data_IF_745158682426
#
_entry.id   IF_745158682426
#
_cell.length_a   1.000
_cell.length_b   1.000
_cell.length_c   1.000
_cell.angle_alpha   90.00
_cell.angle_beta   90.00
_cell.angle_gamma   90.00
#
_symmetry.space_group_name_H-M   'P 1'
#
loop_
_entity.id
_entity.type
_entity.pdbx_description
1 polymer ?
#
# COMPACT_ATOMS: atom_id res chain seq x y z
N UNK A 1 18.23 -2.10 -19.34
CA UNK A 1 17.75 -2.69 -19.00
C UNK A 1 16.57 -2.45 -17.71
N UNK A 2 15.64 -2.36 -17.34
CA UNK A 2 14.79 -2.32 -16.39
C UNK A 2 14.80 -3.26 -14.90
N UNK A 3 15.19 -2.87 -13.73
CA UNK A 3 14.89 -3.91 -12.80
C UNK A 3 14.13 -3.48 -12.03
N UNK A 4 13.50 -4.20 -11.33
CA UNK A 4 12.46 -4.08 -10.44
C UNK A 4 12.88 -5.21 -9.33
N UNK A 5 12.41 -4.49 -7.55
CA UNK A 5 12.51 -5.43 -6.59
C UNK A 5 11.62 -5.10 -5.80
N UNK A 6 11.24 -6.32 -4.72
CA UNK A 6 10.65 -5.82 -3.98
C UNK A 6 11.10 -5.58 -2.54
N UNK A 7 10.30 -4.65 -1.57
CA UNK A 7 10.84 -4.86 -0.59
C UNK A 7 11.22 -5.47 0.75
N UNK A 8 9.60 -5.63 1.11
CA UNK A 8 9.78 -6.84 2.06
C UNK A 8 9.73 -8.27 2.10
N UNK A 9 11.08 -8.52 2.54
CA UNK A 9 11.40 -9.84 1.96
C UNK A 9 12.47 -10.44 0.90
N UNK A 10 12.76 -8.76 0.67
CA UNK A 10 13.37 -9.23 -1.02
C UNK A 10 14.64 -7.67 -0.63
N UNK A 11 14.70 -6.97 -0.65
CA UNK A 11 15.65 -5.93 -0.23
C UNK A 11 15.52 -5.47 1.17
N UNK A 12 14.60 -5.39 2.08
CA UNK A 12 14.70 -5.15 3.51
C UNK A 12 14.72 -6.89 4.21
N UNK A 13 15.73 -6.50 5.02
CA UNK A 13 15.63 -8.32 5.73
C UNK A 13 14.65 -8.14 6.28
N UNK A 14 13.48 -9.49 6.65
CA UNK A 14 12.87 -9.63 8.00
C UNK A 14 13.51 -9.62 9.34
N UNK A 15 14.41 -10.44 9.41
CA UNK A 15 15.35 -10.42 10.31
C UNK A 15 15.72 -9.57 11.22
N UNK A 16 16.89 -8.67 9.96
CA UNK A 16 17.85 -7.53 10.76
C UNK A 16 16.91 -5.82 10.09
N UNK A 17 16.15 -6.28 9.67
CA UNK A 17 14.79 -5.10 9.28
C UNK A 17 16.00 -3.74 8.57
N UNK A 18 16.74 -4.46 8.39
CA UNK A 18 17.73 -3.38 7.42
C UNK A 18 18.00 -4.06 5.47
N UNK A 19 18.23 -3.10 4.62
CA UNK A 19 18.95 -3.22 3.44
C UNK A 19 19.93 -3.32 3.92
N UNK A 20 20.47 -4.66 3.44
CA UNK A 20 22.79 -5.07 3.46
C UNK A 20 22.85 -4.37 2.66
N UNK A 21 23.82 -3.35 3.05
CA UNK A 21 25.00 -2.82 2.27
C UNK A 21 25.49 -3.17 1.27
N UNK A 22 25.70 -4.44 0.65
CA UNK A 22 26.07 -5.40 -0.47
C UNK A 22 24.95 -5.50 -1.74
N UNK A 23 23.53 -4.94 -0.82
CA UNK A 23 22.34 -4.85 -2.20
C UNK A 23 22.11 -3.18 -2.40
N UNK A 24 22.28 -2.65 -1.46
CA UNK A 24 22.76 -1.12 -1.62
C UNK A 24 23.66 -0.74 -3.09
N UNK A 25 24.97 -1.39 -2.53
CA UNK A 25 26.54 -1.45 -3.98
C UNK A 25 25.90 -2.01 -4.86
N UNK A 26 25.21 -3.27 -5.10
CA UNK A 26 24.53 -3.49 -6.56
C UNK A 26 23.73 -3.02 -7.14
N UNK A 27 22.86 -2.20 -6.34
CA UNK A 27 21.97 -1.52 -6.85
C UNK A 27 22.58 0.10 -7.55
N UNK A 28 23.24 0.32 -6.40
CA UNK A 28 24.53 2.12 -7.48
C UNK A 28 25.44 1.34 -8.53
N UNK A 29 25.92 -0.24 -8.32
CA UNK A 29 26.70 -0.80 -9.07
C UNK A 29 25.40 -0.85 -10.74
N UNK A 30 24.37 -1.33 -10.88
CA UNK A 30 23.67 -1.46 -11.85
C UNK A 30 23.39 -0.25 -12.24
N UNK A 31 23.01 0.61 -11.92
CA UNK A 31 22.89 2.13 -12.10
C UNK A 31 24.11 2.83 -12.85
N UNK A 32 25.50 2.69 -12.61
CA UNK A 32 26.35 3.20 -13.34
C UNK A 32 26.53 2.11 -14.30
N UNK A 33 26.20 1.10 -14.66
CA UNK A 33 26.15 0.14 -16.18
C UNK A 33 24.96 1.16 -16.74
N UNK A 34 24.53 1.67 -16.72
CA UNK A 34 22.92 2.64 -17.31
C UNK A 34 21.54 1.63 -17.17
N UNK A 35 21.46 0.77 -16.08
CA UNK A 35 20.30 0.25 -16.19
C UNK A 35 19.75 0.77 -14.88
N UNK A 36 18.04 0.97 -15.11
CA UNK A 36 17.28 1.55 -14.69
C UNK A 36 16.71 0.63 -13.33
N UNK A 37 16.70 0.90 -12.27
CA UNK A 37 16.48 0.42 -11.02
C UNK A 37 15.27 1.31 -10.56
N UNK A 38 14.15 0.01 -10.46
CA UNK A 38 13.01 0.93 -9.90
C UNK A 38 12.44 -0.15 -8.29
N UNK A 39 11.66 0.55 -7.23
CA UNK A 39 11.13 -0.89 -6.57
C UNK A 39 9.52 -0.74 -6.92
N UNK A 40 9.14 -1.86 -6.74
CA UNK A 40 7.49 -2.50 -7.08
C UNK A 40 7.29 -3.08 -5.68
N UNK A 41 6.80 -2.95 -4.58
CA UNK A 41 5.57 -3.04 -3.66
C UNK A 41 4.51 -2.75 -3.42
N UNK A 42 3.67 -3.50 -2.13
CA UNK A 42 2.40 -3.39 -1.59
C UNK A 42 2.51 -2.72 -0.75
N UNK A 43 3.31 -1.89 -0.54
CA UNK A 43 3.19 -0.41 0.16
C UNK A 43 2.47 0.45 -0.46
N UNK A 44 2.04 1.17 0.17
CA UNK A 44 1.64 2.80 -0.47
C UNK A 44 2.72 3.54 -0.60
N UNK A 45 2.31 4.57 -1.23
CA UNK A 45 3.51 5.58 -2.04
C UNK A 45 3.66 6.72 -0.69
N UNK A 46 2.44 6.99 0.20
CA UNK A 46 2.62 7.53 1.89
C UNK A 46 3.59 6.29 2.51
N UNK A 47 3.40 5.54 2.81
CA UNK A 47 4.01 4.18 3.32
C UNK A 47 5.69 4.02 3.43
N UNK A 48 6.09 4.72 2.08
CA UNK A 48 7.26 4.33 2.05
C UNK A 48 8.44 5.34 2.70
N UNK A 49 8.16 6.56 3.33
CA UNK A 49 8.96 7.45 3.60
C UNK A 49 10.12 6.49 4.58
N UNK A 50 9.91 5.75 6.05
CA UNK A 50 10.84 5.09 6.27
C UNK A 50 11.82 4.18 5.35
N UNK A 51 11.42 3.69 4.12
CA UNK A 51 12.23 3.30 3.57
C UNK A 51 12.60 3.93 2.22
N UNK A 52 12.51 4.99 2.05
CA UNK A 52 12.26 5.77 0.79
C UNK A 52 14.63 6.17 0.53
N UNK A 53 15.12 6.09 1.86
CA UNK A 53 16.47 6.26 1.76
C UNK A 53 17.32 4.75 1.46
N UNK A 54 16.63 3.65 1.51
CA UNK A 54 16.93 2.51 1.35
C UNK A 54 18.23 2.37 0.44
N UNK A 55 17.83 2.89 -0.82
CA UNK A 55 18.70 2.97 -2.00
C UNK A 55 18.44 4.14 -3.21
N UNK A 56 19.63 4.63 -3.70
CA UNK A 56 18.99 5.45 -4.98
C UNK A 56 18.39 4.52 -5.85
N UNK A 57 17.52 5.12 -6.15
CA UNK A 57 16.68 4.15 -7.46
C UNK A 57 15.74 5.56 -8.54
N UNK A 58 15.74 4.75 -9.41
CA UNK A 58 15.33 5.47 -10.65
C UNK A 58 13.56 6.06 -10.87
N UNK A 59 12.81 5.32 -10.09
CA UNK A 59 11.31 5.58 -9.43
C UNK A 59 10.83 4.02 -8.44
N UNK A 60 9.66 4.59 -8.30
CA UNK A 60 8.87 3.90 -7.31
C UNK A 60 7.26 3.06 -8.09
N UNK A 61 7.21 1.98 -7.68
CA UNK A 61 5.70 1.27 -8.06
C UNK A 61 5.23 0.81 -7.03
N UNK A 62 4.20 1.66 -6.39
CA UNK A 62 3.67 1.50 -5.01
C UNK A 62 2.00 1.17 -5.02
N UNK A 63 1.71 0.74 -4.23
CA UNK A 63 0.28 0.49 -3.45
C UNK A 63 -0.38 -0.98 -4.49
N UNK A 64 0.04 -1.82 -5.38
CA UNK A 64 0.12 -3.27 -5.52
C UNK A 64 -0.21 -2.71 -7.02
N UNK A 65 0.43 -1.47 -7.59
CA UNK A 65 0.28 -0.99 -8.93
C UNK A 65 -0.76 0.24 -9.03
N UNK A 66 -1.50 0.61 -8.35
CA UNK A 66 -2.09 1.64 -8.56
C UNK A 66 -1.36 3.61 -8.25
N UNK A 67 -0.09 3.02 -8.19
CA UNK A 67 1.15 4.62 -8.25
C UNK A 67 2.26 4.10 -8.74
N UNK A 68 2.91 4.70 -9.66
CA UNK A 68 3.84 4.48 -10.31
C UNK A 68 4.64 5.95 -10.68
N UNK A 69 6.03 6.31 -10.35
CA UNK A 69 6.65 7.04 -10.15
C UNK A 69 7.88 6.57 -11.13
N UNK A 70 8.43 7.73 -12.00
CA UNK A 70 9.76 7.51 -12.80
C UNK A 70 10.42 8.61 -12.85
N UNK A 71 11.72 9.13 -12.34
CA UNK A 71 12.38 10.13 -12.58
C UNK A 71 11.84 11.75 -11.45
N UNK A 72 10.96 10.98 -10.48
CA UNK A 72 10.54 12.36 -10.29
C UNK A 72 9.19 12.70 -10.89
N UNK A 73 8.90 12.28 -11.45
CA UNK A 73 7.66 12.25 -12.32
C UNK A 73 5.98 11.05 -12.12
N UNK A 74 5.30 11.81 -11.36
CA UNK A 74 4.44 10.43 -11.38
C UNK A 74 3.68 9.82 -12.71
N UNK A 75 3.86 8.87 -13.21
CA UNK A 75 3.53 8.82 -14.34
C UNK A 75 1.81 7.45 -14.22
N UNK A 76 1.61 6.97 -13.03
CA UNK A 76 0.67 6.75 -12.80
C UNK A 76 -0.21 6.86 -11.01
N UNK A 77 -1.43 7.16 -10.87
CA UNK A 77 -1.79 8.03 -9.25
C UNK A 77 -3.71 7.43 -9.83
N UNK A 78 -3.72 5.98 -9.47
CA UNK A 78 -4.95 5.39 -9.54
C UNK A 78 -5.72 5.27 -8.22
N UNK A 79 -6.64 7.02 -8.16
CA UNK A 79 -7.06 7.33 -7.20
C UNK A 79 -8.64 6.26 -7.12
N UNK A 80 -8.82 6.43 -6.11
CA UNK A 80 -10.71 5.76 -5.76
C UNK A 80 -11.24 7.00 -5.28
N UNK A 81 -12.39 6.55 -5.93
CA UNK A 81 -13.91 8.05 -5.76
C UNK A 81 -14.16 8.03 -3.91
N UNK A 82 -13.80 9.61 -3.36
CA UNK A 82 -13.98 9.93 -1.81
C UNK A 82 -15.08 9.01 -1.55
N UNK A 83 -16.36 9.47 -2.44
CA UNK A 83 -17.73 8.86 -2.15
C UNK A 83 -17.56 7.17 -2.07
N UNK A 84 -16.78 6.82 -2.88
CA UNK A 84 -16.65 5.16 -2.48
C UNK A 84 -15.66 4.70 -1.48
N UNK A 85 -14.68 5.29 -1.17
CA UNK A 85 -13.54 5.05 0.34
C UNK A 85 -14.88 5.32 1.46
N UNK A 86 -15.30 5.97 1.31
CA UNK A 86 -16.17 6.37 2.54
C UNK A 86 -17.20 5.92 2.75
N UNK A 87 -17.80 4.65 1.80
CA UNK A 87 -18.90 3.48 1.77
C UNK A 87 -18.38 2.94 2.22
N UNK A 88 -17.34 2.38 1.60
CA UNK A 88 -16.75 1.34 1.95
C UNK A 88 -16.02 1.60 3.31
N UNK A 89 -15.80 2.08 3.63
CA UNK A 89 -14.87 2.37 5.41
C UNK A 89 -16.15 2.29 6.03
N UNK A 90 -17.04 2.99 5.72
CA UNK A 90 -18.51 2.72 6.91
C UNK A 90 -18.87 1.77 7.31
N UNK A 91 -19.29 0.75 5.80
CA UNK A 91 -19.13 -0.94 5.80
C UNK A 91 -18.45 -1.51 6.54
N UNK A 92 -17.03 -1.71 6.71
CA UNK A 92 -16.23 -2.35 7.06
C UNK A 92 -16.14 -1.56 9.03
N UNK A 93 -16.15 -0.52 9.40
CA UNK A 93 -16.57 -0.10 10.59
C UNK A 93 -18.44 -0.82 11.07
N UNK A 94 -19.72 -1.00 10.34
CA UNK A 94 -20.87 -1.18 10.81
C UNK A 94 -20.76 -3.16 10.41
N UNK A 95 -19.42 -3.77 9.52
CA UNK A 95 -19.29 -5.22 10.39
C UNK A 95 -18.43 -5.38 11.16
N UNK A 96 -18.11 -4.42 12.37
CA UNK A 96 -16.99 -4.52 13.14
C UNK A 96 -15.79 -5.28 12.65
N UNK A 97 -15.08 -4.69 11.39
CA UNK A 97 -14.19 -4.70 10.98
C UNK A 97 -13.08 -2.79 11.05
N UNK A 98 -12.04 -3.58 11.46
CA UNK A 98 -10.59 -2.59 10.84
C UNK A 98 -10.51 -2.23 9.52
N UNK A 99 -10.43 -0.72 9.10
CA UNK A 99 -9.89 -0.75 7.48
C UNK A 99 -8.96 0.28 7.95
N UNK A 100 -7.70 0.21 7.10
CA UNK A 100 -6.55 0.79 6.88
C UNK A 100 -6.66 1.30 5.67
N UNK A 101 -7.19 2.60 5.49
CA UNK A 101 -6.87 3.57 4.16
C UNK A 101 -5.69 3.85 3.58
N UNK A 102 -4.93 3.60 2.30
CA UNK A 102 -3.86 3.92 2.10
C UNK A 102 -3.56 4.53 0.71
N UNK A 103 -2.91 6.23 0.69
CA UNK A 103 -2.90 6.70 -0.34
C UNK A 103 -1.55 7.26 -0.73
N UNK A 104 -1.18 7.99 -1.70
CA UNK A 104 0.28 8.50 -1.76
C UNK A 104 0.81 9.72 -0.79
N UNK A 105 -0.20 10.11 -0.49
CA UNK A 105 0.39 11.58 0.99
C UNK A 105 0.08 10.74 2.10
N UNK A 106 -1.37 11.17 2.28
CA UNK A 106 -2.00 10.48 3.75
C UNK A 106 -2.07 9.03 3.98
N UNK A 107 -2.08 8.49 5.39
CA UNK A 107 -3.50 7.22 5.33
C UNK A 107 -3.80 7.37 6.32
N UNK A 108 -5.41 6.80 6.15
CA UNK A 108 -6.27 7.00 7.01
C UNK A 108 -6.63 5.58 7.92
N UNK A 109 -7.13 5.44 8.88
CA UNK A 109 -7.49 4.61 9.79
C UNK A 109 -8.96 4.66 10.88
N UNK A 110 -9.72 3.50 9.86
CA UNK A 110 -11.27 3.72 10.83
C UNK A 110 -11.41 2.88 11.27
N UNK A 111 -12.01 2.77 12.75
CA UNK A 111 -12.65 1.70 13.72
C UNK A 111 -13.41 2.14 14.49
N UNK A 112 -14.54 1.10 14.62
CA UNK A 112 -15.42 1.14 15.59
C UNK A 112 -14.77 0.66 17.12
N UNK A 113 -13.81 -0.04 17.40
CA UNK A 113 -13.74 -0.37 18.81
C UNK A 113 -12.03 -0.19 19.03
N UNK A 114 -11.17 0.24 18.03
CA UNK A 114 -9.35 0.03 18.08
C UNK A 114 -9.21 -1.00 18.74
N UNK A 115 -9.54 -2.25 18.61
CA UNK A 115 -8.99 -3.14 19.22
C UNK A 115 -8.25 -3.96 18.39
N UNK A 116 -8.23 -3.87 16.81
CA UNK A 116 -7.48 -4.94 16.50
C UNK A 116 -6.00 -4.44 16.58
N UNK A 117 -4.93 -5.68 16.71
CA UNK A 117 -3.48 -5.55 17.11
C UNK A 117 -2.91 -4.43 15.96
N UNK A 118 -3.22 -4.55 14.96
CA UNK A 118 -2.93 -4.20 13.72
C UNK A 118 -2.82 -2.68 13.70
N UNK A 119 -3.76 -1.90 14.49
CA UNK A 119 -4.28 -0.32 14.21
C UNK A 119 -3.71 -0.27 15.45
N UNK A 120 -3.55 -0.65 16.28
CA UNK A 120 -2.43 -0.85 17.86
C UNK A 120 -1.00 -0.76 17.41
N UNK A 121 -0.44 -1.32 16.76
CA UNK A 121 0.57 -1.28 16.07
C UNK A 121 0.91 0.03 15.30
N UNK A 122 0.09 0.00 14.54
CA UNK A 122 0.29 1.74 13.40
C UNK A 122 0.36 2.59 14.65
N UNK A 123 -0.36 3.00 15.28
CA UNK A 123 -0.51 4.13 16.53
C UNK A 123 0.98 4.20 16.68
N UNK A 124 1.18 3.11 17.48
CA UNK A 124 2.90 2.95 17.90
C UNK A 124 4.12 3.47 17.32
N UNK A 125 4.05 3.01 15.89
CA UNK A 125 5.26 3.12 14.56
C UNK A 125 4.66 4.24 13.58
N UNK A 126 3.85 5.01 13.54
CA UNK A 126 3.59 5.56 12.60
C UNK A 126 3.40 7.17 13.47
N UNK A 127 2.61 7.00 14.68
CA UNK A 127 1.89 8.16 15.20
C UNK A 127 1.48 8.73 14.32
N UNK A 128 1.34 10.11 14.12
CA UNK A 128 0.64 11.42 13.89
C UNK A 128 0.71 11.16 11.91
N UNK A 129 1.42 10.79 11.51
CA UNK A 129 1.52 9.54 9.65
C UNK A 129 0.07 9.62 9.54
N UNK A 130 -0.41 8.47 10.31
CA UNK A 130 -1.89 7.99 10.35
C UNK A 130 -3.11 8.78 10.67
N UNK A 131 -3.84 9.30 9.94
CA UNK A 131 -5.21 9.91 11.26
C UNK A 131 -6.05 8.82 11.03
N UNK A 132 -6.87 9.28 12.03
CA UNK A 132 -7.38 8.26 12.90
C UNK A 132 -9.12 8.87 12.56
N UNK A 133 -10.10 8.56 11.78
CA UNK A 133 -11.15 9.43 11.22
C UNK A 133 -12.30 8.50 11.13
N UNK A 134 -13.47 8.89 11.89
CA UNK A 134 -14.57 8.56 11.40
C UNK A 134 -14.78 8.50 9.82
N UNK A 135 -15.45 7.52 9.04
CA UNK A 135 -15.64 6.82 7.92
C UNK A 135 -16.10 8.51 6.98
N UNK A 136 -16.89 9.28 7.30
CA UNK A 136 -17.43 10.37 6.69
C UNK A 136 -16.38 11.60 6.65
N UNK A 137 -15.42 11.32 7.14
CA UNK A 137 -14.34 12.62 7.83
C UNK A 137 -13.33 12.20 6.71
N UNK A 138 -12.93 10.95 6.23
CA UNK A 138 -12.27 10.59 5.01
C UNK A 138 -12.18 11.71 3.66
N UNK A 139 -11.38 12.68 3.78
CA UNK A 139 -12.01 13.75 2.53
C UNK A 139 -10.03 12.97 1.46
N UNK A 140 -9.41 12.64 1.39
CA UNK A 140 -7.74 12.37 1.22
C UNK A 140 -7.90 11.60 -0.33
N UNK A 141 -7.13 11.63 -0.54
CA UNK A 141 -6.63 10.61 -1.51
C UNK A 141 -6.00 9.09 -1.50
N UNK A 142 -6.65 8.35 -1.89
CA UNK A 142 -6.62 7.14 -1.64
C UNK A 142 -6.68 5.83 -3.04
N UNK A 143 -5.74 5.25 -2.43
CA UNK A 143 -5.26 4.28 -3.90
C UNK A 143 -6.05 2.92 -3.41
N UNK A 144 -5.39 2.59 -2.74
CA UNK A 144 -5.81 1.08 -2.21
C UNK A 144 -6.27 0.92 -0.25
N UNK A 145 -6.76 0.08 0.19
CA UNK A 145 -6.98 -0.17 1.35
C UNK A 145 -6.37 -2.02 1.95
N UNK A 146 -6.74 -2.02 3.36
CA UNK A 146 -6.56 -2.97 4.00
C UNK A 146 -8.05 -3.47 5.10
N UNK A 147 -8.63 -4.32 5.09
CA UNK A 147 -9.60 -4.99 6.09
C UNK A 147 -9.02 -5.82 6.53
N UNK A 148 -9.13 -5.59 7.94
CA UNK A 148 -8.93 -6.26 8.95
C UNK A 148 -9.82 -7.31 9.62
N UNK A 149 -10.05 -8.09 10.17
CA UNK A 149 -10.88 -8.52 10.82
C UNK A 149 -10.58 -10.01 11.68
N UNK A 150 -11.69 -10.16 13.05
CA UNK A 150 -11.65 -10.93 13.64
C UNK A 150 -12.66 -11.65 14.09
N UNK A 151 -13.10 -12.56 15.11
CA UNK A 151 -13.83 -13.35 15.36
C UNK A 151 -15.50 -12.58 15.53
N UNK A 152 -15.19 -11.46 16.21
CA UNK A 152 -16.25 -10.22 16.30
C UNK A 152 -17.08 -9.80 14.91
N UNK A 153 -16.13 -10.06 13.79
CA UNK A 153 -16.49 -9.27 12.39
C UNK A 153 -17.34 -9.81 12.21
N UNK A 154 -18.85 -9.15 11.57
CA UNK A 154 -19.83 -9.67 10.36
C UNK A 154 -18.67 -10.00 8.98
N UNK A 155 -17.49 -10.90 8.60
CA UNK A 155 -16.95 -11.69 7.95
C UNK A 155 -18.06 -11.17 6.27
N UNK A 156 -18.89 -12.22 6.22
CA UNK A 156 -19.98 -12.51 5.13
C UNK A 156 -20.91 -11.16 4.97
N UNK A 157 -21.29 -10.78 5.94
CA UNK A 157 -21.94 -8.92 5.62
C UNK A 157 -20.84 -8.30 4.95
N UNK A 158 -19.62 -8.20 5.05
CA UNK A 158 -18.43 -7.62 4.74
C UNK A 158 -18.53 -7.48 3.20
N UNK A 159 -18.12 -9.14 2.76
CA UNK A 159 -17.13 -9.12 1.62
C UNK A 159 -18.65 -9.68 0.68
N UNK A 160 -19.87 -9.67 1.44
CA UNK A 160 -20.93 -9.71 0.02
C UNK A 160 -21.94 -8.12 -0.25
N UNK A 161 -21.00 -7.10 0.52
CA UNK A 161 -22.05 -5.66 -0.20
C UNK A 161 -20.00 -5.16 -0.12
N UNK A 162 -19.43 -5.74 -0.17
CA UNK A 162 -18.31 -5.05 -0.61
C UNK A 162 -17.99 -4.90 -2.38
N UNK A 163 -18.18 -3.75 -3.03
CA UNK A 163 -18.05 -3.42 -4.29
C UNK A 163 -17.07 -4.36 -5.46
N UNK A 164 -17.48 -5.13 -6.37
CA UNK A 164 -17.16 -5.98 -7.27
C UNK A 164 -16.37 -5.38 -7.63
N UNK A 165 -15.57 -3.88 -7.72
CA UNK A 165 -14.45 -3.70 -9.21
C UNK A 165 -13.35 -3.53 -7.60
N UNK A 166 -13.56 -4.22 -6.63
CA UNK A 166 -12.39 -4.39 -6.00
C UNK A 166 -11.93 -5.80 -5.63
N UNK A 167 -10.76 -6.15 -5.96
CA UNK A 167 -10.06 -7.35 -5.68
C UNK A 167 -9.41 -7.45 -4.86
N UNK A 168 -9.61 -8.74 -3.96
CA UNK A 168 -9.25 -9.19 -2.50
C UNK A 168 -8.38 -9.86 -2.47
N UNK A 169 -7.36 -9.60 -1.75
CA UNK A 169 -6.45 -10.46 -1.20
C UNK A 169 -6.41 -11.32 -0.24
N UNK A 170 -6.77 -11.95 0.28
CA UNK A 170 -6.66 -13.13 1.57
C UNK A 170 -5.14 -13.22 2.07
N UNK A 171 -4.67 -12.65 3.10
CA UNK A 171 -2.96 -12.42 3.42
C UNK A 171 -3.19 -13.17 4.87
N UNK A 172 -4.26 -14.10 4.59
CA UNK A 172 -4.48 -14.75 6.46
C UNK A 172 -4.51 -13.73 7.68
N UNK A 173 -5.01 -14.77 9.08
CA UNK A 173 -5.15 -14.12 9.96
C UNK A 173 -5.98 -12.94 10.17
N UNK A 174 -7.28 -12.79 9.53
CA UNK A 174 -8.24 -11.47 8.96
C UNK A 174 -7.68 -10.25 8.35
N UNK A 175 -6.15 -10.60 7.63
CA UNK A 175 -6.00 -9.13 6.86
C UNK A 175 -6.48 -9.89 5.40
N UNK A 176 -7.06 -8.78 4.83
CA UNK A 176 -7.03 -8.56 3.48
C UNK A 176 -6.57 -7.32 3.26
N UNK A 177 -5.58 -7.78 2.10
CA UNK A 177 -4.96 -6.55 0.77
C UNK A 177 -6.34 -6.09 -0.29
N UNK A 178 -6.95 -4.77 -0.49
CA UNK A 178 -7.71 -4.69 -1.38
C UNK A 178 -7.60 -3.77 -1.95
N UNK A 179 -7.63 -3.98 -3.43
CA UNK A 179 -6.74 -2.96 -4.46
C UNK A 179 -8.27 -2.90 -5.60
N UNK A 180 -8.68 -2.06 -6.14
CA UNK A 180 -9.15 -1.65 -7.62
C UNK A 180 -8.82 -2.70 -8.59
N UNK A 181 -9.92 -3.15 -9.37
CA UNK A 181 -9.81 -4.86 -10.27
C UNK A 181 -9.05 -4.54 -11.09
N UNK A 182 -8.01 -5.18 -11.89
CA UNK A 182 -7.16 -5.16 -12.62
C UNK A 182 -5.48 -4.24 -12.71
N UNK A 183 -5.34 -3.61 -11.44
CA UNK A 183 -4.22 -3.13 -10.63
C UNK A 183 -3.27 -4.18 -9.69
N UNK A 184 -1.94 -4.41 -10.87
CA UNK A 184 -1.07 -5.47 -9.50
C UNK A 184 0.25 -4.90 -9.79
N UNK A 185 1.10 -5.42 -8.63
CA UNK A 185 2.55 -5.54 -9.18
C UNK A 185 2.58 -5.40 -10.51
N UNK A 186 2.42 -6.18 -11.57
CA UNK A 186 2.84 -6.71 -12.93
C UNK A 186 2.40 -5.61 -13.50
N UNK A 187 1.12 -5.11 -13.90
CA UNK A 187 0.62 -3.86 -14.69
C UNK A 187 0.83 -2.64 -14.16
N UNK A 188 1.91 -2.49 -12.72
CA UNK A 188 2.86 -1.08 -12.67
C UNK A 188 3.87 -1.51 -13.46
N UNK A 189 4.30 -2.36 -13.66
CA UNK A 189 5.78 -2.41 -14.39
C UNK A 189 5.76 -2.15 -16.05
N UNK A 190 4.15 -2.95 -16.67
CA UNK A 190 3.89 -2.86 -18.02
C UNK A 190 3.69 -1.07 -17.88
N UNK A 191 3.13 -0.10 -17.10
CA UNK A 191 3.17 0.85 -17.03
C UNK A 191 4.44 1.79 -17.50
N UNK A 192 5.55 1.18 -16.76
CA UNK A 192 6.61 2.00 -16.60
C UNK A 192 7.54 1.42 -18.46
N UNK A 193 7.58 0.48 -18.30
CA UNK A 193 7.89 -0.40 -19.94
C UNK A 193 7.50 0.45 -21.27
N UNK A 194 5.88 0.59 -21.28
CA UNK A 194 5.09 1.83 -21.92
C UNK A 194 6.08 3.07 -21.84
N UNK A 195 6.23 3.52 -20.98
CA UNK A 195 6.45 5.49 -20.81
C UNK A 195 8.21 5.36 -21.65
N UNK A 196 8.81 4.03 -21.70
CA UNK A 196 9.98 4.20 -22.19
C UNK A 196 10.45 3.38 -23.11
#
# INVERSE_FOLDING_TARGET
KALFFDIDGTLLSEVTKTVPESAKKAISIARSLGHLVYINTGRSYGEIGQVRDIAEVDGWLCGCGTYAESEGRTILNRLMPVEQVQRIARLAVDCDADIFLEGPGVCYYCSKSGRMPFGQQLRKNFGNTIEWLEPEAVCGEVNKFCLLTDEQSDRVGLFRNLDLDIAVIDRGEGFYECVPEGFTKATAIDVILEAY
#
